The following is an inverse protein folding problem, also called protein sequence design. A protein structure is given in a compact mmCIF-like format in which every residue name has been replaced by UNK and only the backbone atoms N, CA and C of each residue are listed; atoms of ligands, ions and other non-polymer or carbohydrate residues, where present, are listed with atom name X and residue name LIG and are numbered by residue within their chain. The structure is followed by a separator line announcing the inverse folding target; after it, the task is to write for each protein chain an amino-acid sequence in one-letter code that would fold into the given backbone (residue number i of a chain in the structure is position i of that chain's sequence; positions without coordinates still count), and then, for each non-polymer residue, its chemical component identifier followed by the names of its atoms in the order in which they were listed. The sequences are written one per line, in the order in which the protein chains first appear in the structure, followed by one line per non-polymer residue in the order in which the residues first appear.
data_IF_286006293634
#
_entry.id   IF_286006293634
#
_cell.length_a   1.000
_cell.length_b   1.000
_cell.length_c   1.000
_cell.angle_alpha   90.00
_cell.angle_beta   90.00
_cell.angle_gamma   90.00
#
_symmetry.space_group_name_H-M   'P 1'
#
loop_
_entity.id
_entity.type
_entity.pdbx_description
1 polymer ?
#
# COMPACT_ATOMS: atom_id res chain seq x y z
N UNK A 1 -11.48 0.37 6.41
CA UNK A 1 -11.32 1.23 6.48
C UNK A 1 -13.02 1.87 7.08
N UNK A 2 -13.94 1.05 6.42
CA UNK A 2 -15.15 1.19 7.04
C UNK A 2 -15.51 1.63 8.59
N UNK A 3 -14.57 1.83 9.50
CA UNK A 3 -14.94 1.94 11.02
C UNK A 3 -14.70 2.84 11.41
N UNK A 4 -14.77 4.09 10.58
CA UNK A 4 -14.17 5.30 11.31
C UNK A 4 -15.13 6.35 10.96
N UNK A 5 -16.73 6.19 10.36
CA UNK A 5 -17.59 6.94 10.26
C UNK A 5 -17.08 8.45 9.51
N UNK A 6 -16.46 8.16 8.49
CA UNK A 6 -15.72 9.21 8.22
C UNK A 6 -16.44 9.21 6.49
N UNK A 7 -16.57 10.07 6.10
CA UNK A 7 -17.46 9.87 4.25
C UNK A 7 -15.73 10.14 3.83
N UNK A 8 -16.17 9.26 2.29
CA UNK A 8 -15.29 9.30 1.61
C UNK A 8 -14.09 10.33 0.99
N UNK A 9 -14.80 11.66 0.98
CA UNK A 9 -14.22 12.72 0.69
C UNK A 9 -13.56 13.18 1.46
N UNK A 10 -13.60 13.53 2.83
CA UNK A 10 -12.82 13.68 3.66
C UNK A 10 -11.43 13.03 3.91
N UNK A 11 -11.81 11.66 3.85
CA UNK A 11 -10.56 10.99 3.70
C UNK A 11 -9.54 10.90 2.32
N UNK A 12 -10.30 11.29 1.65
CA UNK A 12 -9.56 11.33 0.19
C UNK A 12 -8.54 13.24 0.31
N UNK A 13 -9.02 13.86 1.11
CA UNK A 13 -8.82 15.08 1.38
C UNK A 13 -7.48 14.85 1.37
N UNK A 14 -7.83 14.48 2.93
CA UNK A 14 -6.48 14.00 4.15
C UNK A 14 -5.55 13.42 3.20
N UNK A 15 -5.87 12.01 2.78
CA UNK A 15 -4.85 11.26 2.08
C UNK A 15 -4.05 12.74 0.59
N UNK A 16 -4.77 13.26 0.08
CA UNK A 16 -4.04 14.24 -0.91
C UNK A 16 -3.12 15.05 0.34
N UNK A 17 -3.57 15.84 1.28
CA UNK A 17 -2.96 17.11 1.38
C UNK A 17 -1.36 16.60 2.23
N UNK A 18 -1.71 14.93 2.80
CA UNK A 18 -0.48 14.81 3.73
C UNK A 18 0.41 14.25 1.93
N UNK A 19 -0.18 13.70 1.15
CA UNK A 19 1.20 13.27 0.29
C UNK A 19 1.68 14.86 -0.50
N UNK A 20 0.91 16.00 -0.49
CA UNK A 20 1.42 17.19 -0.90
C UNK A 20 2.26 17.53 -0.29
N UNK A 21 1.70 17.80 1.87
CA UNK A 21 3.28 17.86 2.77
C UNK A 21 4.40 17.45 2.44
N UNK A 22 4.21 16.18 2.30
CA UNK A 22 5.62 15.36 2.24
C UNK A 22 6.51 15.12 0.50
N UNK A 23 5.79 16.39 0.22
CA UNK A 23 6.61 17.04 -1.12
C UNK A 23 6.56 15.83 -2.07
N UNK A 24 5.24 14.84 -2.14
CA UNK A 24 5.15 14.39 -3.34
C UNK A 24 4.33 14.72 -4.53
N UNK A 25 4.89 14.90 -5.77
CA UNK A 25 4.09 15.34 -7.40
C UNK A 25 2.92 14.48 -7.76
N UNK A 26 2.09 15.25 -8.33
CA UNK A 26 0.82 14.67 -9.36
C UNK A 26 1.23 14.88 -10.12
N UNK A 27 0.23 14.25 -11.31
CA UNK A 27 0.13 14.43 -12.80
C UNK A 27 -0.94 14.43 -12.63
N UNK A 28 -1.66 15.67 -13.75
CA UNK A 28 -2.77 15.42 -13.88
C UNK A 28 -3.08 14.78 -15.04
N UNK A 29 -4.18 13.58 -14.93
CA UNK A 29 -4.68 12.75 -15.98
C UNK A 29 -5.90 13.74 -16.82
N UNK A 30 -6.15 13.17 -18.30
CA UNK A 30 -6.62 14.17 -18.82
C UNK A 30 -7.96 13.28 -18.52
N UNK A 31 -9.30 14.21 -18.57
CA UNK A 31 -10.97 13.60 -18.40
C UNK A 31 -10.75 12.27 -19.39
N UNK A 32 -10.48 12.38 -21.01
CA UNK A 32 -10.63 11.68 -21.81
C UNK A 32 -10.41 10.22 -21.38
N UNK A 33 -8.91 10.18 -20.31
CA UNK A 33 -8.19 8.91 -19.92
C UNK A 33 -8.88 8.00 -18.81
N UNK A 34 -9.88 8.97 -18.17
CA UNK A 34 -10.43 8.25 -16.79
C UNK A 34 -12.00 9.37 -16.64
N UNK A 35 -12.99 8.45 -16.91
CA UNK A 35 -14.34 9.32 -16.86
C UNK A 35 -14.63 9.72 -15.85
N UNK A 36 -14.17 9.19 -14.70
CA UNK A 36 -15.27 9.57 -13.08
C UNK A 36 -13.72 9.59 -12.30
N UNK A 37 -14.09 9.65 -10.72
CA UNK A 37 -13.04 9.99 -9.74
C UNK A 37 -11.99 11.07 -10.03
N UNK A 38 -10.97 10.90 -9.24
CA UNK A 38 -9.81 11.56 -8.86
C UNK A 38 -8.83 12.04 -10.23
N UNK A 39 -8.93 12.89 -10.84
CA UNK A 39 -7.75 13.38 -12.25
C UNK A 39 -6.45 13.14 -11.70
N UNK A 40 -6.04 13.86 -10.47
CA UNK A 40 -4.42 13.78 -10.02
C UNK A 40 -3.78 12.26 -9.56
N UNK A 41 -3.31 11.87 -10.38
CA UNK A 41 -2.20 10.72 -10.37
C UNK A 41 -0.52 10.77 -9.59
N UNK A 42 -0.34 10.19 -8.22
CA UNK A 42 0.76 10.12 -7.89
C UNK A 42 1.70 9.07 -8.29
N UNK A 43 2.54 9.47 -8.06
CA UNK A 43 3.60 8.21 -8.51
C UNK A 43 3.28 6.76 -7.70
N UNK A 44 3.73 5.61 -8.52
CA UNK A 44 3.52 4.43 -7.74
C UNK A 44 4.23 4.27 -6.13
N UNK A 45 4.20 3.97 -5.56
CA UNK A 45 4.90 4.04 -3.98
C UNK A 45 5.57 5.01 -2.91
N UNK A 46 4.45 6.24 -3.46
CA UNK A 46 4.08 7.14 -2.87
C UNK A 46 3.05 6.84 -1.52
N UNK A 47 3.83 7.57 -0.43
CA UNK A 47 2.97 7.09 0.80
C UNK A 47 1.95 7.99 1.58
N UNK A 48 0.73 7.84 1.90
CA UNK A 48 0.47 9.07 3.10
C UNK A 48 -0.05 8.34 4.06
N UNK A 49 0.38 9.41 5.22
CA UNK A 49 -0.34 9.21 6.84
C UNK A 49 -1.25 9.55 7.32
N UNK A 50 -1.80 8.95 7.37
CA UNK A 50 -3.13 9.10 8.26
C UNK A 50 -3.51 8.36 9.65
N UNK A 51 -4.06 9.74 10.63
CA UNK A 51 -4.25 9.13 12.11
C UNK A 51 -5.92 8.89 11.75
N UNK A 52 -5.73 7.47 12.56
CA UNK A 52 -6.82 6.79 13.08
C UNK A 52 -7.70 7.18 14.42
N UNK A 53 -8.66 5.95 14.80
CA UNK A 53 -9.15 6.62 16.16
C UNK A 53 -8.15 5.90 17.06
N UNK A 54 -8.36 6.06 18.36
CA UNK A 54 -6.91 5.34 19.23
C UNK A 54 -5.81 5.39 19.26
N UNK A 55 -4.96 6.76 18.35
CA UNK A 55 -4.06 7.12 18.06
C UNK A 55 -3.60 5.66 17.39
N UNK A 56 -4.02 4.99 16.45
CA UNK A 56 -3.91 4.10 15.34
C UNK A 56 -3.04 5.29 14.67
N UNK A 57 -2.39 4.73 13.29
CA UNK A 57 -1.70 5.05 12.46
C UNK A 57 -1.69 4.30 11.25
N UNK A 58 -2.18 4.84 10.17
CA UNK A 58 -2.18 3.88 8.83
C UNK A 58 -1.44 4.48 7.64
N UNK A 59 -0.67 3.99 7.55
CA UNK A 59 0.41 4.21 5.78
C UNK A 59 -0.03 3.73 5.00
N UNK A 60 -1.06 4.63 3.80
CA UNK A 60 -1.66 4.23 2.89
C UNK A 60 -0.59 4.11 1.30
N UNK A 61 -0.20 3.24 0.84
CA UNK A 61 0.90 3.01 -0.12
C UNK A 61 -0.25 3.49 -1.62
N UNK A 62 0.10 4.26 -2.41
CA UNK A 62 -0.21 3.94 -3.67
C UNK A 62 0.22 3.46 -4.72
N UNK A 63 0.05 2.13 -4.94
CA UNK A 63 0.10 0.95 -5.65
C UNK A 63 -0.35 1.02 -6.94
N UNK A 64 -1.23 1.24 -7.33
CA UNK A 64 -2.03 0.97 -8.26
C UNK A 64 -2.76 2.67 -9.31
N UNK A 65 -3.00 2.45 -10.67
CA UNK A 65 -3.68 3.10 -11.39
C UNK A 65 -4.59 2.53 -11.51
N UNK A 66 -6.12 3.19 -11.93
CA UNK A 66 -6.95 2.96 -12.67
C UNK A 66 -7.51 3.55 -13.87
N UNK A 67 -7.62 2.96 -14.90
CA UNK A 67 -8.04 2.89 -16.52
C UNK A 67 -9.17 3.68 -16.39
N UNK A 68 -9.65 3.75 -17.94
CA UNK A 68 -10.83 4.70 -17.94
C UNK A 68 -12.63 3.50 -17.92
N UNK A 69 -11.87 2.36 -17.23
CA UNK A 69 -12.89 1.64 -16.96
C UNK A 69 -12.68 1.04 -15.35
N UNK A 70 -12.44 1.81 -14.63
CA UNK A 70 -12.13 1.66 -13.36
C UNK A 70 -11.56 0.55 -12.74
N UNK A 71 -10.38 -0.39 -13.65
CA UNK A 71 -9.70 -1.66 -13.47
C UNK A 71 -8.43 -1.24 -12.89
N UNK A 72 -8.17 -1.43 -11.88
CA UNK A 72 -6.45 -1.30 -11.41
C UNK A 72 -5.88 -1.99 -12.05
N UNK A 73 -4.30 -1.56 -12.25
CA UNK A 73 -3.30 -2.09 -12.83
C UNK A 73 -2.08 -1.75 -12.36
N UNK A 74 -0.92 -2.57 -12.00
CA UNK A 74 0.24 -2.57 -11.24
C UNK A 74 1.18 -2.78 -12.56
N UNK A 75 2.45 -2.76 -13.22
CA UNK A 75 3.35 -3.29 -13.67
C UNK A 75 4.32 -4.09 -12.44
N UNK A 76 4.68 -4.88 -12.77
CA UNK A 76 5.93 -5.94 -11.86
C UNK A 76 6.81 -4.83 -11.26
N UNK A 77 7.68 -3.78 -12.10
CA UNK A 77 8.69 -3.08 -11.99
C UNK A 77 7.77 -1.83 -10.69
N UNK A 78 7.01 -1.72 -11.05
CA UNK A 78 6.08 -0.31 -10.27
C UNK A 78 5.99 -1.15 -8.28
N UNK A 79 5.19 -2.57 -8.68
CA UNK A 79 4.95 -3.10 -7.54
C UNK A 79 6.03 -3.32 -6.75
N UNK A 80 7.31 -3.55 -7.58
CA UNK A 80 8.84 -4.14 -6.63
C UNK A 80 9.19 -2.41 -6.10
N UNK A 81 9.48 -1.46 -6.93
CA UNK A 81 9.57 0.04 -6.23
C UNK A 81 8.71 0.50 -5.18
N UNK A 82 6.86 -0.08 -5.14
CA UNK A 82 5.98 0.50 -4.19
C UNK A 82 6.63 -0.20 -2.50
N UNK A 83 6.35 -1.92 -2.90
CA UNK A 83 7.33 -2.22 -1.30
C UNK A 83 8.22 -1.79 -0.73
N UNK A 84 9.53 -1.44 -1.57
CA UNK A 84 11.12 -0.91 -1.34
C UNK A 84 10.14 0.55 -0.94
N UNK A 85 9.48 1.23 -1.21
CA UNK A 85 8.86 2.63 -0.63
C UNK A 85 8.40 2.73 0.42
N UNK A 86 7.49 1.96 0.63
CA UNK A 86 6.79 1.06 1.99
C UNK A 86 7.64 0.86 3.07
N UNK A 87 8.12 -0.42 2.61
CA UNK A 87 9.54 -0.53 3.63
C UNK A 87 10.48 0.34 4.20
N UNK A 88 10.68 1.16 3.44
CA UNK A 88 11.68 2.24 4.18
C UNK A 88 10.51 3.54 4.57
N UNK A 89 9.68 3.91 3.94
CA UNK A 89 8.57 4.69 5.06
C UNK A 89 8.40 3.87 6.70
N UNK A 90 8.48 2.63 6.39
CA UNK A 90 8.28 2.59 7.67
C UNK A 90 9.50 1.92 8.42
N UNK A 91 10.54 2.09 8.39
CA UNK A 91 11.77 2.28 8.76
C UNK A 91 12.21 3.79 9.50
N UNK A 92 11.43 4.57 8.31
CA UNK A 92 11.88 5.79 9.03
C UNK A 92 10.31 6.42 10.09
N UNK A 93 9.16 6.36 9.68
CA UNK A 93 8.19 6.71 10.74
C UNK A 93 7.48 5.96 11.61
N UNK A 94 7.87 4.30 12.03
CA UNK A 94 7.39 3.46 12.98
C UNK A 94 7.23 3.88 13.65
N UNK A 95 8.23 4.61 14.35
CA UNK A 95 9.03 5.19 16.01
C UNK A 95 9.24 3.82 16.30
N UNK A 96 9.65 2.96 16.19
CA UNK A 96 9.62 1.54 17.11
C UNK A 96 8.11 0.76 17.41
N UNK A 97 7.11 1.48 16.51
CA UNK A 97 5.84 0.51 16.92
C UNK A 97 5.61 -0.45 16.08
N UNK A 98 5.14 -1.34 16.39
CA UNK A 98 4.60 -2.52 15.64
C UNK A 98 3.64 -2.03 14.25
N UNK A 99 4.21 -2.59 13.37
CA UNK A 99 3.62 -2.44 12.37
C UNK A 99 2.59 -3.84 11.42
N UNK A 100 1.33 -3.91 10.76
CA UNK A 100 0.49 -4.44 10.82
C UNK A 100 0.00 -4.70 9.18
N UNK A 101 0.38 -5.19 8.25
CA UNK A 101 0.07 -4.95 6.95
C UNK A 101 0.03 -6.71 6.09
N UNK A 102 -1.15 -6.50 5.11
CA UNK A 102 -2.01 -7.46 4.72
C UNK A 102 -0.66 -7.61 3.70
N UNK A 103 -1.05 -8.87 2.56
CA UNK A 103 0.17 -9.20 1.44
C UNK A 103 -0.91 -7.94 0.26
N UNK A 104 0.30 -7.46 -0.02
CA UNK A 104 -0.24 -6.32 -0.69
C UNK A 104 -0.21 -7.43 -2.19
N UNK A 105 -1.31 -6.44 -2.99
CA UNK A 105 -1.31 -6.86 -4.36
C UNK A 105 -1.77 -8.09 -4.90
N UNK A 106 -2.48 -8.54 -3.77
CA UNK A 106 -3.56 -9.76 -4.30
C UNK A 106 -5.25 -9.30 -4.25
N UNK A 107 -5.25 -7.67 -4.41
CA UNK A 107 -6.65 -7.78 -4.63
C UNK A 107 -6.66 -7.73 -6.04
N UNK A 108 -7.69 -6.33 -6.13
CA UNK A 108 -7.94 -6.16 -7.66
C UNK A 108 -6.94 -5.79 -8.64
N UNK A 109 -5.80 -5.68 -7.86
CA UNK A 109 -4.39 -5.19 -8.79
C UNK A 109 -3.77 -6.70 -9.47
N UNK A 110 -3.92 -7.75 -9.42
CA UNK A 110 -3.98 -8.89 -9.10
C UNK A 110 -2.22 -9.17 -9.60
N UNK A 111 -0.91 -8.25 -8.92
CA UNK A 111 -0.06 -8.25 -9.04
C UNK A 111 0.87 -9.34 -8.95
N UNK A 112 0.04 -10.92 -8.58
CA UNK A 112 0.73 -12.09 -8.27
C UNK A 112 -0.02 -13.07 -7.80
N UNK A 113 0.60 -14.12 -7.68
CA UNK A 113 0.14 -15.40 -6.41
C UNK A 113 0.51 -14.54 -5.33
N UNK A 114 0.04 -15.10 -4.34
CA UNK A 114 -0.01 -14.59 -2.77
C UNK A 114 1.30 -15.33 -2.16
N UNK A 115 1.68 -16.68 -2.81
CA UNK A 115 3.10 -16.88 -1.87
C UNK A 115 4.33 -16.06 -2.73
N UNK A 116 4.46 -15.77 -3.90
CA UNK A 116 4.79 -14.71 -4.35
C UNK A 116 5.19 -13.24 -3.99
N UNK A 117 4.13 -13.24 -3.72
CA UNK A 117 4.15 -11.73 -3.21
C UNK A 117 4.73 -11.73 -1.59
N UNK A 118 4.23 -12.71 -0.68
CA UNK A 118 4.47 -12.79 0.94
C UNK A 118 6.33 -12.69 0.38
N UNK A 119 6.98 -13.91 -0.61
CA UNK A 119 8.57 -13.89 -0.55
C UNK A 119 9.01 -12.95 -1.03
N UNK A 120 8.41 -11.90 -1.41
CA UNK A 120 8.89 -10.65 -2.03
C UNK A 120 8.95 -9.64 -1.12
N UNK A 121 7.83 -9.52 -0.49
CA UNK A 121 7.61 -8.83 0.99
C UNK A 121 8.89 -9.45 1.75
N UNK A 122 9.01 -9.91 2.11
CA UNK A 122 9.51 -11.05 3.49
C UNK A 122 11.32 -10.62 2.74
N UNK A 123 11.84 -10.94 1.94
CA UNK A 123 12.74 -10.61 1.19
C UNK A 123 13.50 -8.74 0.86
N UNK A 124 12.62 -7.94 0.59
CA UNK A 124 12.65 -6.54 0.72
C UNK A 124 12.64 -5.84 2.25
N UNK A 125 11.65 -6.47 3.32
CA UNK A 125 11.95 -6.18 4.53
C UNK A 125 13.58 -6.89 5.06
N UNK A 126 13.68 -8.28 4.58
CA UNK A 126 15.43 -8.20 4.86
C UNK A 126 16.51 -7.53 4.79
N UNK A 127 16.11 -6.98 3.28
CA UNK A 127 17.23 -6.24 2.98
C UNK A 127 17.16 -4.82 3.59
N UNK A 128 16.32 -4.22 3.99
CA UNK A 128 16.03 -3.02 5.08
C UNK A 128 16.13 -3.57 6.62
N UNK A 129 16.76 -4.59 7.05
CA UNK A 129 16.61 -5.34 8.43
C UNK A 129 17.25 -4.41 9.32
N UNK A 130 18.60 -3.75 8.77
CA UNK A 130 19.36 -2.97 9.52
C UNK A 130 18.87 -1.63 10.12
N UNK A 131 18.14 -1.22 8.90
CA UNK A 131 17.21 0.07 8.98
C UNK A 131 15.66 0.41 9.65
N UNK A 132 15.32 -0.86 9.82
CA UNK A 132 14.39 -1.02 10.92
C UNK A 132 14.33 -1.06 11.88
N UNK A 133 13.75 -0.17 13.05
CA UNK A 133 13.47 -0.62 14.27
C UNK A 133 12.38 -1.21 14.80
N UNK A 134 11.42 -1.79 14.33
CA UNK A 134 9.94 -2.41 15.04
C UNK A 134 9.84 -3.72 14.03
N UNK A 135 8.72 -4.24 14.70
CA UNK A 135 8.12 -5.57 13.91
C UNK A 135 7.12 -5.32 13.30
N UNK A 136 7.28 -6.07 11.81
CA UNK A 136 6.49 -5.87 11.09
C UNK A 136 5.44 -6.77 10.63
N UNK A 137 4.41 -6.92 10.91
CA UNK A 137 3.46 -8.42 10.73
C UNK A 137 2.90 -8.48 9.09
N UNK A 138 3.11 -9.61 8.36
CA UNK A 138 2.11 -9.52 7.19
C UNK A 138 0.90 -10.88 7.64
N UNK A 139 -0.22 -9.88 7.81
CA UNK A 139 -1.45 -10.50 7.94
C UNK A 139 -2.11 -11.31 6.93
N UNK A 140 -2.33 -12.43 6.94
CA UNK A 140 -2.74 -13.36 5.80
C UNK A 140 -4.57 -13.60 6.48
N UNK A 141 -4.89 -13.76 5.33
CA UNK A 141 -6.51 -13.85 5.18
C UNK A 141 -6.91 -15.76 5.80
N UNK A 142 -7.73 -15.76 6.80
CA UNK A 142 -7.87 -17.45 7.14
C UNK A 142 -8.52 -18.00 5.15
N UNK A 143 -9.28 -17.45 4.35
CA UNK A 143 -9.49 -17.91 3.24
C UNK A 143 -8.49 -17.82 2.52
N UNK A 144 -7.27 -17.32 2.92
CA UNK A 144 -5.92 -17.81 1.79
C UNK A 144 -5.45 -18.66 2.56
N UNK A 145 -5.20 -18.86 3.47
CA UNK A 145 -4.89 -20.06 4.19
C UNK A 145 -5.46 -20.91 4.21
N UNK A 146 -6.78 -21.32 4.14
CA UNK A 146 -7.64 -22.31 3.87
C UNK A 146 -7.53 -23.06 2.57
N UNK A 147 -7.09 -22.70 1.60
CA UNK A 147 -7.40 -22.55 -0.15
C UNK A 147 -5.76 -22.75 -0.03
N UNK A 148 -4.60 -22.56 0.30
CA UNK A 148 -3.74 -23.30 0.79
C UNK A 148 -3.26 -22.57 -0.14
N UNK A 149 -3.51 -21.07 -0.81
CA UNK A 149 -3.14 -19.81 -0.94
C UNK A 149 -1.56 -19.56 -1.11
N UNK A 150 -0.76 -19.90 0.51
CA UNK A 150 0.38 -19.67 0.92
C UNK A 150 1.02 -20.93 1.37
N UNK A 151 2.44 -21.19 1.18
CA UNK A 151 2.87 -21.72 1.88
C UNK A 151 4.07 -21.78 3.01
N UNK A 152 3.51 -21.28 4.02
CA UNK A 152 4.54 -20.68 4.95
C UNK A 152 5.82 -21.74 5.15
N UNK A 153 6.09 -23.09 4.66
CA UNK A 153 7.17 -23.53 4.56
C UNK A 153 8.31 -22.82 3.36
N UNK A 154 8.41 -22.13 2.83
CA UNK A 154 8.77 -21.49 1.60
C UNK A 154 9.48 -19.96 1.81
N UNK A 155 9.16 -19.95 3.44
CA UNK A 155 9.50 -18.75 4.12
C UNK A 155 10.58 -19.24 4.79
#
# INVERSE_FOLDING_TARGET
YKQNNRDSDTVSNEIQNNLLLHGYKYTNIKQKEKRSGNLRRYDVGSVAEINGLNNEQYFILGLTYFDNELRAHVEKEDYIKAIASLVKYISERSQGFPTYMPVIGTGGADAGSVNDLVVYIVKTIELFKDEIDCDIHIVVSDKEEKLGLMNLKML
#
